data_IF_680811162085
#
_entry.id   IF_680811162085
#
_cell.length_a   1.000
_cell.length_b   1.000
_cell.length_c   1.000
_cell.angle_alpha   90.00
_cell.angle_beta   90.00
_cell.angle_gamma   90.00
#
_symmetry.space_group_name_H-M   'P 1'
#
loop_
_entity.id
_entity.type
_entity.pdbx_description
1 polymer ?
#
# COMPACT_ATOMS: atom_id res chain seq x y z
N UNK A 1 -18.59 14.07 44.20
CA UNK A 1 -18.98 15.22 44.03
C UNK A 1 -17.98 15.16 42.60
N UNK A 2 -18.22 15.44 41.44
CA UNK A 2 -19.29 16.23 40.87
C UNK A 2 -19.05 16.07 39.57
N UNK A 3 -20.47 15.18 38.70
CA UNK A 3 -20.53 14.93 37.52
C UNK A 3 -20.73 15.83 36.76
N UNK A 4 -20.16 16.54 36.36
CA UNK A 4 -19.92 17.87 35.26
C UNK A 4 -20.89 18.13 34.20
N UNK A 5 -21.37 18.48 33.49
CA UNK A 5 -21.91 18.73 32.26
C UNK A 5 -21.64 19.50 31.09
N UNK A 6 -20.58 19.75 31.90
CA UNK A 6 -19.65 21.19 31.00
C UNK A 6 -19.02 20.31 30.09
N UNK A 7 -18.59 20.65 28.29
CA UNK A 7 -18.44 19.55 27.76
C UNK A 7 -17.11 20.27 27.70
N UNK A 8 -16.72 21.39 27.96
CA UNK A 8 -15.06 21.69 28.23
C UNK A 8 -14.41 21.34 29.21
N UNK A 9 -15.22 20.94 30.13
CA UNK A 9 -14.69 20.84 31.81
C UNK A 9 -14.90 18.75 31.53
N UNK A 10 -15.23 18.62 30.50
CA UNK A 10 -15.60 17.02 30.61
C UNK A 10 -13.87 16.83 29.42
N UNK A 11 -13.85 17.54 28.66
CA UNK A 11 -12.62 17.21 27.59
C UNK A 11 -11.33 18.14 28.67
N UNK A 12 -11.38 18.69 29.31
CA UNK A 12 -9.98 18.98 29.74
C UNK A 12 -9.87 17.92 30.51
N UNK A 13 -10.56 17.87 31.64
CA UNK A 13 -10.70 16.03 32.73
C UNK A 13 -9.95 14.83 31.84
N UNK A 14 -10.56 14.69 30.60
CA UNK A 14 -10.25 13.50 29.63
C UNK A 14 -8.80 13.78 28.90
N UNK A 15 -8.36 15.03 28.33
CA UNK A 15 -7.24 14.98 27.78
C UNK A 15 -6.46 15.25 29.28
N UNK A 16 -6.23 15.22 30.20
CA UNK A 16 -5.76 15.50 31.52
C UNK A 16 -5.38 13.82 32.09
N UNK A 17 -5.96 12.93 31.78
CA UNK A 17 -5.50 11.75 31.82
C UNK A 17 -4.45 11.27 30.69
N UNK A 18 -3.97 12.07 29.72
CA UNK A 18 -2.92 11.33 28.90
C UNK A 18 -1.57 11.66 29.63
N UNK A 19 -1.15 11.32 29.63
CA UNK A 19 0.69 11.49 30.27
C UNK A 19 1.29 12.51 29.17
N UNK A 20 2.37 13.92 28.96
CA UNK A 20 3.04 14.33 28.13
C UNK A 20 3.79 13.47 27.21
N UNK A 21 4.42 13.25 26.10
CA UNK A 21 5.40 12.37 25.99
C UNK A 21 7.06 13.52 26.41
N UNK A 22 7.60 11.53 26.53
CA UNK A 22 9.28 11.79 26.60
C UNK A 22 10.16 12.34 25.35
N UNK A 23 11.19 12.38 24.93
CA UNK A 23 11.75 12.70 23.91
C UNK A 23 11.74 11.16 23.44
N UNK A 24 12.21 10.20 24.22
CA UNK A 24 12.15 8.66 23.80
C UNK A 24 10.72 8.14 23.42
N UNK A 25 10.15 8.70 23.47
CA UNK A 25 8.42 8.27 23.25
C UNK A 25 8.27 8.97 22.30
N UNK A 26 8.78 10.44 21.60
CA UNK A 26 8.41 11.01 20.48
C UNK A 26 8.95 10.44 19.66
N UNK A 27 9.88 9.81 19.46
CA UNK A 27 10.91 9.11 18.65
C UNK A 27 10.48 7.67 18.15
N UNK A 28 10.05 7.43 19.24
CA UNK A 28 9.22 5.77 19.28
C UNK A 28 7.81 6.03 18.34
N UNK A 29 7.21 6.69 18.60
CA UNK A 29 6.22 6.79 17.75
C UNK A 29 6.51 7.69 16.18
N UNK A 30 7.34 8.28 16.08
CA UNK A 30 8.06 8.49 14.27
C UNK A 30 8.47 7.69 13.58
N UNK A 31 8.92 6.26 14.56
CA UNK A 31 9.52 5.24 14.12
C UNK A 31 8.44 4.23 13.49
N UNK A 32 7.50 4.08 14.54
CA UNK A 32 5.86 3.57 14.17
C UNK A 32 4.94 3.91 13.28
N UNK A 33 5.45 5.45 12.94
CA UNK A 33 4.50 5.85 11.58
C UNK A 33 5.03 5.78 10.20
N UNK A 34 6.88 5.92 10.39
CA UNK A 34 7.56 5.42 8.69
C UNK A 34 7.28 4.07 9.02
N UNK A 35 7.74 2.96 9.88
CA UNK A 35 7.28 1.75 9.21
C UNK A 35 5.94 1.33 8.66
N UNK A 36 4.70 2.00 9.29
CA UNK A 36 3.63 2.04 9.39
C UNK A 36 3.28 2.63 8.04
N UNK A 37 3.80 3.41 7.22
CA UNK A 37 4.17 4.10 5.67
C UNK A 37 4.88 2.91 4.76
N UNK A 38 6.08 2.80 5.53
CA UNK A 38 6.81 1.88 4.53
C UNK A 38 6.38 0.46 4.28
N UNK A 39 4.84 0.05 5.52
CA UNK A 39 4.03 -1.18 5.24
C UNK A 39 3.26 -1.06 4.01
N UNK A 40 2.35 0.47 4.41
CA UNK A 40 1.75 0.68 3.19
C UNK A 40 2.11 0.63 1.56
N UNK A 41 3.66 0.96 1.59
CA UNK A 41 3.63 1.33 0.09
C UNK A 41 4.06 0.23 -0.68
N UNK A 42 5.10 -0.63 0.20
CA UNK A 42 5.37 -2.08 -0.05
C UNK A 42 3.82 -2.99 -0.33
N UNK A 43 2.87 -2.96 0.58
CA UNK A 43 1.70 -3.29 0.21
C UNK A 43 1.12 -2.85 -1.85
N UNK A 44 1.31 -1.61 -1.46
CA UNK A 44 1.00 -1.25 -2.73
C UNK A 44 1.86 -1.49 -4.19
N UNK A 45 3.34 -1.83 -3.79
CA UNK A 45 4.55 -2.04 -4.58
C UNK A 45 3.96 -3.08 -5.45
N UNK A 46 3.78 -4.45 -4.64
CA UNK A 46 3.26 -5.68 -4.92
C UNK A 46 2.26 -5.83 -5.56
N UNK A 47 0.99 -4.65 -5.16
CA UNK A 47 -0.34 -5.21 -5.54
C UNK A 47 -0.23 -4.33 -7.13
N UNK A 48 -0.32 -5.26 -8.21
CA UNK A 48 -0.41 -5.08 -9.64
C UNK A 48 -1.36 -3.93 -10.52
N UNK A 49 -2.29 -3.69 -10.27
CA UNK A 49 -3.34 -2.29 -10.77
C UNK A 49 -2.37 -1.14 -9.66
N UNK A 50 -1.64 -0.83 -9.05
CA UNK A 50 -0.98 0.52 -8.16
C UNK A 50 0.06 0.41 -9.40
N UNK A 51 0.64 -0.15 -9.94
CA UNK A 51 2.00 0.32 -11.20
C UNK A 51 0.90 0.59 -12.23
N UNK A 52 0.08 -0.10 -12.78
CA UNK A 52 -0.87 0.17 -13.98
C UNK A 52 -1.68 2.08 -14.06
N UNK A 53 -2.13 2.11 -12.67
CA UNK A 53 -2.71 3.09 -12.42
C UNK A 53 -1.17 4.62 -12.65
N UNK A 54 -0.18 3.82 -11.50
CA UNK A 54 0.85 4.81 -11.61
C UNK A 54 1.34 5.32 -13.04
N UNK A 55 1.77 4.15 -13.72
CA UNK A 55 1.70 4.12 -15.52
C UNK A 55 1.10 5.08 -16.23
N UNK A 56 -0.23 4.61 -15.85
CA UNK A 56 -1.45 5.71 -16.71
C UNK A 56 -1.57 7.18 -16.62
N UNK A 57 -1.42 7.15 -15.11
CA UNK A 57 -0.86 8.56 -14.77
C UNK A 57 0.11 9.33 -14.96
N UNK A 58 1.23 8.98 -15.28
CA UNK A 58 2.24 8.79 -16.35
C UNK A 58 2.46 9.53 -17.28
N UNK A 59 1.75 8.37 -18.39
CA UNK A 59 1.46 8.86 -19.59
C UNK A 59 0.25 9.87 -20.08
N UNK A 60 -0.65 10.10 -19.13
CA UNK A 60 -1.11 11.52 -19.05
C UNK A 60 -0.77 12.55 -19.02
N UNK A 61 0.51 12.51 -18.08
CA UNK A 61 1.39 13.68 -17.92
C UNK A 61 2.40 13.99 -18.93
N UNK A 62 2.90 13.13 -19.87
CA UNK A 62 3.06 13.19 -21.36
C UNK A 62 2.46 13.58 -22.52
N UNK A 63 0.88 13.25 -22.37
CA UNK A 63 -0.27 14.09 -23.08
C UNK A 63 -0.13 15.85 -22.45
N UNK A 64 0.25 16.11 -21.37
CA UNK A 64 -0.08 17.24 -21.04
C UNK A 64 -1.27 17.37 -19.74
N UNK A 65 -2.17 16.33 -19.61
CA UNK A 65 -3.36 15.92 -18.96
C UNK A 65 -3.24 16.16 -17.32
N UNK A 66 -1.99 16.03 -16.70
CA UNK A 66 -1.30 16.01 -15.59
C UNK A 66 -0.17 16.70 -15.61
N UNK A 67 0.34 17.09 -14.02
CA UNK A 67 2.01 17.88 -13.51
C UNK A 67 2.63 16.62 -13.18
N UNK A 68 3.82 16.49 -13.35
CA UNK A 68 4.91 15.43 -12.46
C UNK A 68 4.87 15.06 -10.98
N UNK A 69 4.48 16.67 -10.50
CA UNK A 69 4.14 16.94 -9.19
C UNK A 69 2.92 16.09 -8.51
N UNK A 70 2.10 15.67 -9.59
CA UNK A 70 1.02 14.84 -8.92
C UNK A 70 1.28 13.52 -8.99
N UNK A 71 1.97 13.09 -9.35
CA UNK A 71 2.90 11.60 -9.81
C UNK A 71 3.76 11.27 -9.05
N UNK A 72 4.65 11.78 -8.69
CA UNK A 72 6.19 11.70 -8.25
C UNK A 72 6.34 12.97 -7.52
N UNK A 73 6.76 13.12 -6.39
CA UNK A 73 7.53 14.13 -5.43
C UNK A 73 8.98 14.34 -5.52
N UNK A 74 9.29 13.09 -5.27
CA UNK A 74 10.62 12.98 -5.28
C UNK A 74 11.01 11.29 -5.53
N UNK A 75 12.67 10.44 -4.18
CA UNK A 75 12.66 9.38 -4.41
C UNK A 75 13.21 8.77 -2.93
N UNK A 76 12.52 7.91 -2.50
CA UNK A 76 12.90 7.53 -1.16
C UNK A 76 14.30 7.21 -0.99
N UNK A 77 14.93 6.53 -2.40
CA UNK A 77 16.08 5.72 -1.88
C UNK A 77 16.71 6.98 -1.93
N UNK A 78 17.51 7.80 -2.83
CA UNK A 78 17.91 9.05 -2.53
C UNK A 78 18.00 10.27 -1.03
N UNK A 79 16.80 9.94 -0.21
CA UNK A 79 16.90 10.21 0.69
C UNK A 79 17.17 9.34 1.82
N UNK A 80 17.19 8.30 1.53
CA UNK A 80 18.20 7.21 2.43
C UNK A 80 19.46 7.50 2.94
N UNK A 81 20.00 7.48 0.91
CA UNK A 81 21.46 7.42 0.90
C UNK A 81 21.88 9.06 1.54
N UNK A 82 21.28 9.91 1.91
CA UNK A 82 21.30 11.32 1.99
C UNK A 82 21.46 11.23 3.46
N UNK A 83 20.37 10.49 4.39
CA UNK A 83 20.39 10.52 5.63
C UNK A 83 21.38 9.62 5.96
N UNK A 84 22.05 8.36 5.54
CA UNK A 84 22.86 7.82 6.03
C UNK A 84 24.31 8.29 6.02
N UNK A 85 24.43 8.73 4.81
CA UNK A 85 25.44 9.62 4.84
C UNK A 85 26.07 10.94 5.72
N UNK A 86 24.67 11.44 6.23
CA UNK A 86 25.12 12.54 6.93
C UNK A 86 24.84 11.71 8.82
N UNK A 87 24.32 10.64 8.95
CA UNK A 87 24.45 9.76 9.93
C UNK A 87 26.11 9.05 10.22
N UNK A 88 26.55 8.81 9.07
CA UNK A 88 28.15 7.67 8.87
C UNK A 88 28.26 9.63 8.77
N UNK A 89 28.65 10.89 8.66
CA UNK A 89 29.40 11.97 9.09
C UNK A 89 29.43 12.32 10.17
N UNK A 90 28.25 12.30 10.75
CA UNK A 90 27.86 12.62 12.79
C UNK A 90 28.62 11.37 13.37
N UNK A 91 28.65 10.39 12.87
CA UNK A 91 29.75 8.82 13.72
C UNK A 91 30.75 9.31 13.69
N UNK A 92 31.57 9.84 12.29
CA UNK A 92 32.77 9.87 12.55
C UNK A 92 33.51 11.16 13.33
N UNK A 93 32.94 11.59 14.09
CA UNK A 93 33.09 12.83 15.21
C UNK A 93 33.77 13.96 14.44
N UNK A 94 34.12 14.83 15.10
CA UNK A 94 34.64 16.11 14.44
C UNK A 94 35.97 15.85 14.32
N UNK A 95 36.36 15.61 12.86
CA UNK A 95 37.89 16.44 12.73
C UNK A 95 38.49 17.38 12.74
N UNK A 96 39.45 17.61 14.31
CA UNK A 96 39.98 18.19 14.94
C UNK A 96 40.50 18.78 13.91
N UNK A 97 39.73 20.41 13.14
CA UNK A 97 40.77 21.21 12.59
C UNK A 97 41.32 21.91 13.94
N UNK A 98 42.70 22.00 13.39
CA UNK A 98 43.30 22.89 14.38
C UNK A 98 42.93 24.51 14.60
N UNK A 99 41.77 24.91 15.46
CA UNK A 99 41.97 26.39 15.65
C UNK A 99 43.34 27.15 15.35
N UNK A 100 43.33 28.09 14.27
CA UNK A 100 43.98 29.40 14.40
C UNK A 100 43.51 30.32 13.29
N UNK A 101 43.21 31.69 14.39
CA UNK A 101 42.93 32.78 13.78
C UNK A 101 41.15 32.94 13.76
N UNK A 102 41.16 34.25 14.70
CA UNK A 102 39.88 34.87 14.54
C UNK A 102 39.99 35.69 13.57
N UNK A 103 38.43 36.26 12.74
CA UNK A 103 38.30 37.82 12.59
C UNK A 103 36.88 37.82 12.52
N UNK A 104 36.32 38.20 13.70
CA UNK A 104 35.75 40.00 13.93
C UNK A 104 33.89 39.24 13.31
N UNK A 105 33.09 39.75 14.26
CA UNK A 105 31.52 40.14 13.92
C UNK A 105 31.24 41.24 13.32
N UNK A 106 30.84 41.48 12.12
CA UNK A 106 29.42 42.46 12.38
C UNK A 106 28.77 42.22 10.80
N UNK A 107 27.84 41.95 10.80
CA UNK A 107 26.44 43.02 10.24
C UNK A 107 26.36 42.64 8.72
N UNK A 108 24.89 42.82 8.87
CA UNK A 108 24.80 43.33 7.27
C UNK A 108 23.66 41.88 6.40
N UNK A 109 22.09 42.31 6.17
CA UNK A 109 21.37 41.28 5.64
C UNK A 109 21.65 42.00 3.97
N UNK A 110 21.84 40.51 3.44
CA UNK A 110 21.20 40.74 1.68
C UNK A 110 19.80 39.79 1.38
N UNK A 111 18.60 39.72 0.75
CA UNK A 111 17.89 38.89 0.87
C UNK A 111 18.33 38.08 -0.59
N UNK A 112 18.44 36.70 -0.67
CA UNK A 112 18.65 35.79 -1.43
C UNK A 112 17.55 34.83 -1.49
N UNK A 113 16.70 35.60 -2.49
CA UNK A 113 15.45 35.31 -3.15
C UNK A 113 16.21 34.05 -3.81
N UNK A 114 16.11 33.42 -3.24
CA UNK A 114 16.16 31.74 -4.06
C UNK A 114 15.06 31.50 -4.40
N UNK A 115 15.42 31.90 -5.86
CA UNK A 115 14.45 31.99 -6.46
C UNK A 115 14.14 30.61 -6.79
N UNK A 116 13.07 29.29 -6.40
CA UNK A 116 12.42 28.57 -6.48
C UNK A 116 12.26 27.88 -8.14
N UNK A 117 12.91 26.94 -8.34
CA UNK A 117 13.56 26.41 -9.53
C UNK A 117 12.81 25.13 -9.38
N UNK A 118 12.51 24.64 -10.54
CA UNK A 118 10.86 23.41 -10.59
C UNK A 118 11.42 22.63 -9.00
N UNK A 119 10.13 22.61 -8.49
CA UNK A 119 10.19 22.24 -7.14
C UNK A 119 9.49 20.81 -7.20
N UNK A 120 10.38 19.98 -8.43
CA UNK A 120 9.98 18.18 -8.80
C UNK A 120 11.56 17.61 -8.96
N UNK A 121 11.20 16.32 -8.93
CA UNK A 121 12.02 15.65 -9.10
C UNK A 121 12.71 15.67 -10.51
N UNK A 122 13.78 15.68 -10.79
CA UNK A 122 14.26 15.64 -12.45
C UNK A 122 14.04 14.70 -13.24
N UNK A 123 12.92 15.48 -14.23
CA UNK A 123 12.25 14.71 -15.32
C UNK A 123 12.69 13.37 -15.80
N UNK A 124 14.35 13.76 -15.98
CA UNK A 124 15.02 12.42 -16.59
C UNK A 124 15.17 11.19 -15.99
N UNK A 125 15.29 11.73 -14.84
CA UNK A 125 15.53 10.37 -13.70
C UNK A 125 13.82 10.16 -13.73
N UNK A 126 12.79 10.61 -13.59
CA UNK A 126 11.52 10.30 -13.36
C UNK A 126 11.44 9.55 -14.58
N UNK A 127 11.67 9.84 -15.50
CA UNK A 127 11.22 9.05 -17.12
C UNK A 127 11.96 7.85 -17.45
N UNK A 128 13.03 7.46 -16.71
CA UNK A 128 14.14 6.72 -16.67
C UNK A 128 13.36 5.36 -15.73
N UNK A 129 12.84 5.91 -14.70
CA UNK A 129 12.44 5.26 -13.52
C UNK A 129 10.78 4.34 -13.98
N UNK A 130 10.20 5.64 -14.25
CA UNK A 130 8.62 5.00 -15.23
C UNK A 130 9.03 4.26 -16.46
N UNK A 131 10.42 4.14 -17.21
CA UNK A 131 10.38 2.90 -18.21
C UNK A 131 11.08 1.93 -17.68
N UNK A 132 11.34 1.63 -16.92
CA UNK A 132 12.25 0.83 -16.04
C UNK A 132 10.95 -0.38 -15.38
N UNK A 133 9.95 0.70 -14.57
CA UNK A 133 8.52 0.15 -13.89
C UNK A 133 7.99 -0.34 -15.60
N UNK A 134 7.58 0.27 -16.07
CA UNK A 134 7.05 -0.07 -17.69
C UNK A 134 7.46 -1.40 -18.20
N UNK A 135 8.52 -1.63 -17.99
CA UNK A 135 9.32 -2.69 -18.62
C UNK A 135 9.37 -4.04 -17.79
N UNK A 136 8.97 -3.43 -16.09
CA UNK A 136 9.01 -4.89 -15.11
C UNK A 136 7.58 -4.74 -15.64
N UNK A 137 6.38 -4.44 -15.77
CA UNK A 137 5.41 -4.32 -15.48
C UNK A 137 4.81 -5.62 -17.01
N UNK A 138 5.26 -4.92 -17.96
CA UNK A 138 5.35 -5.68 -19.25
C UNK A 138 5.81 -7.54 -18.82
N UNK A 139 6.35 -7.56 -18.21
CA UNK A 139 7.40 -8.80 -18.00
C UNK A 139 6.22 -9.19 -16.68
N UNK A 140 5.87 -8.60 -15.96
CA UNK A 140 4.64 -9.44 -15.29
C UNK A 140 3.53 -9.84 -15.86
N UNK A 141 2.98 -9.12 -16.86
CA UNK A 141 1.76 -9.38 -17.69
C UNK A 141 1.76 -10.57 -18.66
N UNK A 142 3.05 -10.75 -18.96
CA UNK A 142 3.44 -11.72 -19.89
C UNK A 142 4.03 -13.19 -19.14
N UNK A 143 4.16 -13.27 -18.08
CA UNK A 143 4.57 -14.43 -17.21
C UNK A 143 3.02 -14.59 -16.42
N UNK A 144 2.56 -14.00 -16.15
CA UNK A 144 1.05 -14.10 -15.24
C UNK A 144 0.30 -14.60 -16.83
N UNK A 145 0.21 -14.26 -17.69
CA UNK A 145 -0.84 -14.68 -18.54
C UNK A 145 -0.21 -16.22 -18.64
N UNK A 146 0.73 -16.73 -18.36
CA UNK A 146 1.40 -18.44 -18.87
C UNK A 146 1.31 -18.97 -17.71
N UNK A 147 1.41 -18.46 -16.50
CA UNK A 147 1.64 -19.12 -15.48
C UNK A 147 0.72 -19.19 -14.36
N UNK A 148 0.13 -18.12 -14.33
CA UNK A 148 -1.62 -17.77 -13.07
C UNK A 148 -0.46 -17.26 -11.95
N UNK A 149 -1.51 -16.78 -10.88
CA UNK A 149 -0.58 -15.50 -10.15
C UNK A 149 0.06 -16.40 -8.80
N UNK A 150 -0.39 -17.55 -8.52
CA UNK A 150 0.42 -18.86 -7.67
C UNK A 150 2.00 -19.17 -7.33
N UNK A 151 2.42 -19.18 -9.25
CA UNK A 151 3.43 -19.30 -9.48
C UNK A 151 4.53 -17.86 -9.39
N UNK A 152 5.45 -19.27 -8.92
CA UNK A 152 7.11 -18.38 -8.45
C UNK A 152 7.73 -17.60 -9.10
N UNK A 153 7.85 -17.48 -10.72
CA UNK A 153 8.28 -16.57 -11.65
C UNK A 153 7.22 -15.18 -11.44
N UNK A 154 5.53 -15.36 -11.06
CA UNK A 154 5.12 -14.22 -10.55
C UNK A 154 5.07 -13.52 -10.38
N UNK A 155 5.60 -14.25 -8.55
CA UNK A 155 5.22 -13.33 -7.56
C UNK A 155 7.14 -12.86 -7.49
N UNK A 156 8.21 -13.67 -8.14
CA UNK A 156 9.02 -12.61 -7.93
C UNK A 156 8.93 -11.53 -9.39
N UNK A 157 8.25 -11.69 -10.20
CA UNK A 157 8.37 -10.44 -11.13
C UNK A 157 7.51 -9.06 -10.10
N UNK A 158 6.54 -9.61 -9.04
CA UNK A 158 6.20 -8.73 -8.52
C UNK A 158 6.45 -7.87 -7.52
N UNK A 159 7.62 -8.72 -7.16
CA UNK A 159 8.83 -8.44 -6.29
C UNK A 159 9.68 -7.55 -7.02
N UNK A 160 10.29 -7.77 -8.13
CA UNK A 160 11.06 -6.98 -8.95
C UNK A 160 10.47 -5.73 -9.18
N UNK A 161 8.95 -5.96 -9.48
CA UNK A 161 8.83 -4.10 -9.72
C UNK A 161 8.13 -3.23 -8.88
N UNK A 162 7.75 -4.08 -7.39
CA UNK A 162 7.32 -3.42 -6.22
C UNK A 162 9.34 -2.63 -5.96
N UNK A 163 10.08 -3.42 -6.17
CA UNK A 163 11.35 -2.78 -5.70
C UNK A 163 11.32 -1.24 -6.02
N UNK A 164 11.01 -1.32 -7.41
CA UNK A 164 10.88 -0.14 -8.29
C UNK A 164 9.90 0.58 -7.57
N UNK A 165 8.72 0.22 -7.78
CA UNK A 165 7.76 1.57 -6.82
C UNK A 165 8.37 1.97 -5.78
N UNK A 166 8.63 1.41 -4.82
CA UNK A 166 8.69 1.64 -3.61
C UNK A 166 9.98 2.93 -3.33
N UNK A 167 10.63 3.05 -4.39
CA UNK A 167 11.90 4.00 -4.50
C UNK A 167 11.05 5.29 -5.03
N UNK A 168 9.90 5.62 -5.50
CA UNK A 168 9.34 6.68 -5.88
C UNK A 168 8.39 7.04 -4.41
N UNK A 169 8.70 8.07 -4.65
CA UNK A 169 7.93 8.77 -3.23
C UNK A 169 6.78 9.94 -3.93
N UNK A 170 5.13 9.09 -3.99
CA UNK A 170 4.31 9.32 -4.55
C UNK A 170 3.65 10.65 -3.36
N UNK A 171 2.60 11.32 -4.10
CA UNK A 171 2.18 12.26 -3.23
C UNK A 171 0.95 11.89 -2.69
N UNK A 172 0.45 12.33 -1.42
CA UNK A 172 -0.17 12.00 -0.53
C UNK A 172 -1.69 11.58 -1.38
N UNK A 173 -2.39 12.24 -2.11
CA UNK A 173 -3.59 12.22 -2.93
C UNK A 173 -3.87 11.35 -3.79
N UNK A 174 -2.58 10.84 -4.45
CA UNK A 174 -2.01 10.20 -5.52
C UNK A 174 -2.23 8.19 -4.24
N UNK A 175 -1.55 8.13 -3.22
CA UNK A 175 -1.70 7.21 -2.30
C UNK A 175 -2.41 6.77 -1.82
N UNK A 176 -3.47 7.74 -1.64
CA UNK A 176 -4.69 7.58 -1.10
C UNK A 176 -5.69 7.31 -2.30
N UNK A 177 -5.80 7.14 -3.25
CA UNK A 177 -6.50 6.89 -4.42
C UNK A 177 -6.10 5.45 -4.61
N UNK A 178 -4.76 5.05 -4.48
CA UNK A 178 -4.56 3.41 -5.06
C UNK A 178 -4.47 3.12 -3.38
N UNK A 179 -4.45 2.94 -2.41
CA UNK A 179 -5.51 2.23 -1.07
C UNK A 179 -6.79 2.33 -0.94
N UNK A 180 -7.61 3.43 -1.73
CA UNK A 180 -9.16 3.03 -2.27
C UNK A 180 -9.26 2.07 -3.37
N UNK A 181 -8.64 1.96 -4.26
CA UNK A 181 -8.66 0.96 -5.16
C UNK A 181 -7.84 -0.32 -5.09
N UNK A 182 -7.31 -0.48 -3.86
CA UNK A 182 -7.19 -1.67 -3.33
C UNK A 182 -8.15 -2.06 -2.23
N UNK A 183 -8.32 -1.52 -1.54
CA UNK A 183 -9.47 -1.74 -0.63
C UNK A 183 -10.86 -2.04 -1.34
N UNK A 184 -11.06 -1.49 -2.40
CA UNK A 184 -12.30 -1.88 -3.18
C UNK A 184 -12.38 -2.99 -3.99
N UNK A 185 -10.78 -3.43 -4.45
CA UNK A 185 -10.81 -5.23 -4.89
C UNK A 185 -10.77 -5.98 -3.58
N UNK A 186 -10.14 -6.19 -2.44
CA UNK A 186 -10.42 -6.33 -1.55
C UNK A 186 -11.77 -6.77 -0.51
N UNK A 187 -12.50 -5.69 -1.02
CA UNK A 187 -14.05 -5.37 -0.28
C UNK A 187 -14.48 -6.31 -1.54
N UNK A 188 -14.59 -6.16 -2.77
CA UNK A 188 -14.95 -7.41 -3.79
C UNK A 188 -14.96 -8.46 -3.51
N UNK A 189 -13.75 -9.07 -3.47
CA UNK A 189 -13.94 -10.30 -2.94
C UNK A 189 -13.81 -10.90 -1.67
N UNK A 190 -13.95 -9.78 -0.69
CA UNK A 190 -15.02 -10.86 0.39
C UNK A 190 -16.44 -10.62 0.23
N UNK A 191 -17.06 -9.57 -0.60
CA UNK A 191 -18.25 -9.86 -0.90
C UNK A 191 -18.69 -10.93 -1.80
N UNK A 192 -18.50 -11.87 -2.38
CA UNK A 192 -18.28 -12.77 -3.04
C UNK A 192 -18.27 -13.98 -2.35
N UNK A 193 -16.91 -13.65 -1.68
CA UNK A 193 -16.41 -15.02 0.01
C UNK A 193 -17.99 -14.97 0.80
N UNK A 194 -18.94 -13.77 1.04
CA UNK A 194 -19.92 -13.73 2.29
C UNK A 194 -21.40 -14.09 1.27
N UNK A 195 -21.06 -13.92 0.34
CA UNK A 195 -22.28 -14.38 -0.69
C UNK A 195 -22.22 -15.90 -0.58
N UNK A 196 -21.25 -16.73 -1.04
CA UNK A 196 -20.79 -17.91 -1.69
C UNK A 196 -21.45 -18.66 0.37
N UNK A 197 -20.97 -18.09 1.39
CA UNK A 197 -21.14 -18.44 2.47
C UNK A 197 -22.65 -18.03 2.80
N UNK A 198 -23.11 -17.10 2.68
CA UNK A 198 -24.87 -17.16 2.91
C UNK A 198 -25.58 -18.13 2.08
N UNK A 199 -24.80 -18.43 0.78
CA UNK A 199 -26.07 -19.54 -0.22
C UNK A 199 -25.56 -20.83 0.62
N UNK A 200 -24.31 -21.28 0.95
CA UNK A 200 -24.00 -22.13 1.83
C UNK A 200 -24.91 -22.75 2.69
N UNK A 201 -24.77 -21.89 3.90
CA UNK A 201 -24.98 -21.91 4.88
C UNK A 201 -26.55 -21.71 5.43
N UNK A 202 -27.20 -20.24 4.55
CA UNK A 202 -28.49 -20.30 4.51
C UNK A 202 -29.60 -20.60 4.05
N UNK A 203 -29.05 -20.65 2.70
CA UNK A 203 -29.95 -21.08 1.51
C UNK A 203 -30.05 -22.64 2.06
N UNK A 204 -28.67 -23.50 1.34
CA UNK A 204 -28.35 -24.66 1.59
C UNK A 204 -28.83 -25.07 3.01
N UNK A 205 -28.55 -24.73 3.95
CA UNK A 205 -28.59 -25.14 5.41
C UNK A 205 -27.41 -26.08 5.68
N UNK A 206 -26.57 -25.65 4.90
CA UNK A 206 -24.74 -26.49 5.28
C UNK A 206 -24.53 -26.13 6.45
N UNK A 207 -23.91 -26.43 7.60
CA UNK A 207 -23.56 -26.27 9.36
C UNK A 207 -22.21 -25.35 8.58
N UNK A 208 -22.19 -24.37 8.91
CA UNK A 208 -20.89 -23.34 9.09
C UNK A 208 -19.48 -24.15 9.49
N UNK A 209 -19.55 -24.80 10.28
CA UNK A 209 -18.05 -25.86 10.98
C UNK A 209 -17.89 -26.83 9.29
N UNK A 210 -18.73 -27.36 8.68
CA UNK A 210 -18.38 -28.25 7.70
C UNK A 210 -18.43 -27.17 6.47
N UNK A 211 -19.26 -26.00 6.11
CA UNK A 211 -18.61 -25.16 5.24
C UNK A 211 -17.04 -24.51 5.19
N UNK A 212 -16.74 -23.80 6.59
CA UNK A 212 -15.57 -23.51 6.87
C UNK A 212 -13.86 -24.73 6.45
N UNK A 213 -14.54 -25.69 6.76
CA UNK A 213 -13.32 -27.00 6.68
C UNK A 213 -13.30 -27.43 5.63
N UNK A 214 -14.34 -27.13 4.63
CA UNK A 214 -14.45 -27.49 3.10
C UNK A 214 -14.18 -26.31 2.24
N UNK A 215 -14.34 -24.85 2.57
CA UNK A 215 -14.39 -23.84 1.39
C UNK A 215 -12.15 -23.37 1.77
N UNK A 216 -11.85 -23.67 2.45
CA UNK A 216 -10.23 -23.19 2.58
C UNK A 216 -9.77 -23.60 1.80
N UNK A 217 -9.09 -22.52 1.06
CA UNK A 217 -8.21 -23.12 -0.45
C UNK A 217 -9.38 -23.22 -1.85
N UNK A 218 -10.41 -22.92 -1.13
CA UNK A 218 -11.71 -23.55 -2.73
C UNK A 218 -12.51 -21.94 -3.14
N UNK A 219 -11.38 -20.61 -2.70
CA UNK A 219 -12.01 -19.71 -3.37
C UNK A 219 -12.19 -19.39 -4.89
N UNK A 220 -11.55 -19.60 -5.66
CA UNK A 220 -11.14 -20.02 -7.16
C UNK A 220 -11.73 -21.46 -7.71
N UNK A 221 -11.78 -22.35 -7.24
CA UNK A 221 -11.72 -24.00 -7.50
C UNK A 221 -13.21 -24.14 -7.50
N UNK A 222 -14.16 -23.85 -8.67
CA UNK A 222 -15.21 -23.90 -9.53
C UNK A 222 -15.91 -25.67 -9.36
N UNK A 223 -14.72 -26.40 -8.83
CA UNK A 223 -15.34 -28.01 -8.85
C UNK A 223 -15.84 -28.55 -7.46
N UNK A 224 -15.50 -27.04 -6.38
CA UNK A 224 -15.85 -27.25 -4.87
C UNK A 224 -17.40 -28.18 -4.64
N UNK A 225 -17.78 -26.99 -5.64
CA UNK A 225 -19.72 -27.54 -5.05
C UNK A 225 -19.66 -29.13 -4.94
N UNK A 226 -18.74 -29.58 -6.48
CA UNK A 226 -19.30 -30.85 -7.10
C UNK A 226 -18.74 -32.00 -5.99
N UNK A 227 -17.35 -30.97 -5.42
CA UNK A 227 -16.65 -32.42 -4.74
C UNK A 227 -17.49 -32.08 -2.81
N UNK A 228 -18.75 -31.15 -2.78
CA UNK A 228 -19.45 -31.14 -1.42
C UNK A 228 -20.54 -32.14 -1.89
N UNK A 229 -21.17 -32.11 -2.70
CA UNK A 229 -21.89 -33.39 -3.36
C UNK A 229 -21.57 -34.82 -3.00
N UNK A 230 -21.04 -34.44 -3.50
CA UNK A 230 -20.18 -36.12 -3.45
C UNK A 230 -20.44 -36.69 -1.58
N UNK A 231 -20.21 -35.75 -0.55
CA UNK A 231 -20.45 -36.74 0.48
C UNK A 231 -21.85 -36.80 0.77
N UNK A 232 -22.42 -36.79 -0.23
CA UNK A 232 -24.01 -37.18 0.10
C UNK A 232 -24.46 -36.61 1.51
N UNK A 233 -24.32 -35.48 1.93
CA UNK A 233 -25.13 -35.00 3.41
C UNK A 233 -26.30 -34.24 3.07
N UNK A 234 -26.71 -34.19 4.61
CA UNK A 234 -28.24 -34.04 4.41
C UNK A 234 -28.66 -32.49 3.53
N UNK A 235 -27.76 -31.94 3.57
CA UNK A 235 -27.66 -30.32 3.33
C UNK A 235 -27.29 -30.56 1.15
N UNK A 236 -26.71 -31.79 0.89
CA UNK A 236 -26.76 -31.75 -0.43
C UNK A 236 -27.34 -31.64 -1.79
N UNK A 237 -28.56 -32.06 -1.09
CA UNK A 237 -29.82 -31.70 -2.09
C UNK A 237 -30.06 -30.05 -2.54
N UNK A 238 -30.43 -29.21 -1.37
CA UNK A 238 -30.15 -27.58 -1.36
C UNK A 238 -29.12 -26.64 -2.03
N UNK A 239 -27.66 -27.61 -1.38
CA UNK A 239 -26.55 -27.11 -2.01
C UNK A 239 -26.51 -27.04 -3.43
N UNK A 240 -26.93 -28.49 -4.48
CA UNK A 240 -26.93 -28.39 -5.94
C UNK A 240 -27.80 -27.57 -6.82
N UNK A 241 -28.89 -26.57 -5.58
CA UNK A 241 -29.97 -25.82 -6.37
C UNK A 241 -29.53 -24.26 -6.44
N UNK A 242 -28.08 -24.51 -5.34
CA UNK A 242 -27.92 -23.12 -5.49
C UNK A 242 -26.17 -22.97 -6.04
N UNK A 243 -26.03 -24.35 -7.08
CA UNK A 243 -24.65 -24.23 -7.49
C UNK A 243 -23.92 -23.20 -8.64
N UNK A 244 -25.24 -23.10 -8.98
CA UNK A 244 -24.56 -22.28 -10.43
C UNK A 244 -24.58 -20.92 -9.65
N UNK A 245 -25.32 -20.34 -8.69
CA UNK A 245 -25.23 -18.77 -8.13
C UNK A 245 -23.82 -18.86 -7.26
N UNK A 246 -23.30 -20.18 -6.54
CA UNK A 246 -21.94 -20.35 -6.40
C UNK A 246 -20.75 -19.97 -6.86
N UNK A 247 -21.25 -20.70 -8.26
CA UNK A 247 -19.86 -20.90 -9.54
C UNK A 247 -20.02 -19.57 -9.42
N UNK A 248 -20.84 -18.67 -10.28
CA UNK A 248 -21.20 -17.38 -10.38
C UNK A 248 -20.45 -16.49 -9.63
N UNK A 249 -20.70 -16.88 -8.34
CA UNK A 249 -19.95 -15.88 -7.72
C UNK A 249 -18.22 -16.36 -7.34
N UNK A 250 -18.18 -17.77 -7.46
CA UNK A 250 -16.36 -17.75 -7.50
C UNK A 250 -15.63 -17.35 -8.82
N UNK A 251 -16.30 -17.44 -10.31
CA UNK A 251 -15.93 -16.99 -11.51
C UNK A 251 -15.91 -14.83 -10.73
N UNK A 252 -16.91 -14.60 -10.20
CA UNK A 252 -16.38 -12.78 -10.09
C UNK A 252 -15.43 -12.86 -9.01
N UNK A 253 -15.14 -13.53 -8.16
CA UNK A 253 -13.41 -13.26 -7.34
C UNK A 253 -12.39 -13.68 -8.49
N UNK A 254 -12.40 -14.65 -9.18
CA UNK A 254 -11.35 -15.13 -10.15
C UNK A 254 -11.18 -13.51 -11.39
N UNK A 255 -12.34 -12.84 -11.60
CA UNK A 255 -12.26 -11.90 -12.42
C UNK A 255 -11.56 -10.53 -11.83
N UNK A 256 -11.17 -10.55 -10.66
CA UNK A 256 -10.80 -9.66 -9.58
C UNK A 256 -9.34 -9.99 -8.97
N UNK A 257 -8.31 -11.09 -9.48
CA UNK A 257 -7.64 -11.70 -9.27
C UNK A 257 -6.57 -11.14 -10.27
#
# INVERSE_FOLDING_TARGET
GGRTTDPVRMYMREMGTVELLTREGEIAIAKRIEEGLSQVQAALGVFPLSTEMLLADYEAHKEGKKRLAEIVVGFNDLIEEADAAAAALAAAGPVAVSDDEAVDEDDDDDAAEEEAGPTGPDPVEVATRMENLANEYAKFKKVYAKNGAEHKLVVKAREDMAAIFTTLKLPLPLTDALVTQLRGVVNGIKDHERKVLHLATTVARMPRKDFIRSWEGNQTNLEWVEDALKRKQKWSSALRDVKDQIISEQQGSIEME
#
